data_IF_127991018418
#
_entry.id   IF_127991018418
#
_cell.length_a   1.000
_cell.length_b   1.000
_cell.length_c   1.000
_cell.angle_alpha   90.00
_cell.angle_beta   90.00
_cell.angle_gamma   90.00
#
_symmetry.space_group_name_H-M   'P 1'
#
loop_
_entity.id
_entity.type
_entity.pdbx_description
1 polymer ?
#
# COMPACT_ATOMS: atom_id res chain seq x y z
N UNK A 1 -21.21 -0.04 -0.90
CA UNK A 1 -19.49 0.23 -0.78
C UNK A 1 -19.48 1.81 -1.17
N UNK A 2 -19.03 2.84 -0.06
CA UNK A 2 -18.69 3.97 -0.51
C UNK A 2 -17.44 3.81 -0.25
N UNK A 3 -17.29 4.97 -1.41
CA UNK A 3 -16.18 5.70 -1.87
C UNK A 3 -15.99 6.43 -1.38
N UNK A 4 -14.51 6.60 -1.03
CA UNK A 4 -13.83 7.50 -0.49
C UNK A 4 -12.57 7.80 -0.91
N UNK A 5 -12.29 9.07 -0.60
CA UNK A 5 -10.74 9.90 -0.95
C UNK A 5 -10.30 10.40 0.05
N UNK A 6 -9.01 10.62 0.26
CA UNK A 6 -8.42 11.08 1.34
C UNK A 6 -7.33 12.37 -0.05
N UNK A 7 -7.72 13.35 0.47
CA UNK A 7 -6.80 14.40 -0.64
C UNK A 7 -5.79 15.05 -0.69
N UNK A 8 -5.14 15.63 0.11
CA UNK A 8 -4.01 15.23 0.87
C UNK A 8 -2.93 14.82 1.89
N UNK A 9 -3.09 13.14 1.62
CA UNK A 9 -2.73 12.70 2.43
C UNK A 9 -1.59 12.42 2.95
N UNK A 10 -0.72 12.66 4.19
CA UNK A 10 0.64 12.57 4.37
C UNK A 10 0.83 11.25 4.92
N UNK A 11 1.64 10.35 4.15
CA UNK A 11 2.06 9.13 4.94
C UNK A 11 2.56 9.35 6.56
N UNK A 12 1.97 8.47 7.69
CA UNK A 12 2.58 8.84 8.87
C UNK A 12 3.70 7.63 9.11
N UNK A 13 3.97 7.10 8.55
CA UNK A 13 4.87 5.63 8.50
C UNK A 13 5.35 4.75 7.97
N UNK A 14 6.18 3.95 7.47
CA UNK A 14 6.70 3.16 7.09
C UNK A 14 5.40 1.97 6.30
N UNK A 15 5.00 1.75 5.14
CA UNK A 15 4.24 0.82 4.55
C UNK A 15 4.38 -0.43 5.48
N UNK A 16 4.42 -1.56 5.61
CA UNK A 16 4.57 -2.20 6.49
C UNK A 16 3.57 -3.89 5.20
N UNK A 17 4.18 -4.87 4.46
CA UNK A 17 3.91 -5.62 3.95
C UNK A 17 3.31 -6.67 4.84
N UNK A 18 1.75 -7.29 4.86
CA UNK A 18 1.43 -8.60 5.48
C UNK A 18 1.22 -9.61 4.96
N UNK A 19 1.81 -11.03 5.09
CA UNK A 19 1.91 -11.99 4.54
C UNK A 19 0.96 -12.80 4.75
N UNK A 20 -0.41 -13.47 3.99
CA UNK A 20 -1.49 -14.11 4.73
C UNK A 20 -1.66 -15.49 4.04
N UNK A 21 -0.92 -16.14 4.24
CA UNK A 21 -0.75 -17.70 3.49
C UNK A 21 0.29 -17.65 1.92
N UNK A 22 -0.72 -17.41 1.10
CA UNK A 22 0.35 -16.97 -0.13
C UNK A 22 -0.64 -15.66 -0.97
N UNK A 23 -1.22 -14.90 -0.44
CA UNK A 23 -1.39 -13.64 -0.66
C UNK A 23 -0.10 -12.58 0.31
N UNK A 24 0.33 -11.66 -0.62
CA UNK A 24 0.54 -10.03 0.01
C UNK A 24 -0.45 -9.18 0.00
N UNK A 25 -0.47 -8.44 1.11
CA UNK A 25 -1.03 -7.03 1.40
C UNK A 25 -0.10 -5.88 1.98
N UNK A 26 -0.42 -4.71 1.58
CA UNK A 26 0.64 -3.97 2.20
C UNK A 26 -0.83 -2.95 3.20
N UNK A 27 -0.49 -2.56 4.06
CA UNK A 27 -0.88 -1.33 5.35
C UNK A 27 -0.27 -0.32 5.56
N UNK A 28 -0.11 0.65 5.01
CA UNK A 28 0.16 2.31 5.43
C UNK A 28 -0.91 3.16 6.35
N UNK A 29 -0.09 3.80 7.08
CA UNK A 29 -1.12 5.07 8.07
C UNK A 29 -0.67 6.46 7.15
N UNK A 30 -1.38 7.13 6.95
CA UNK A 30 -1.79 8.27 6.55
C UNK A 30 -2.62 9.21 7.34
N UNK A 31 -2.15 10.63 7.47
CA UNK A 31 -3.19 11.74 8.45
C UNK A 31 -3.69 12.55 6.99
N UNK A 32 -4.98 12.49 6.63
CA UNK A 32 -5.44 13.97 6.36
C UNK A 32 -6.62 14.75 6.69
N UNK A 33 -6.45 15.77 6.71
CA UNK A 33 -7.04 16.94 7.44
C UNK A 33 -7.40 16.51 8.74
N UNK A 34 -6.29 16.33 9.68
CA UNK A 34 -6.12 15.72 10.97
C UNK A 34 -6.42 14.48 11.13
N UNK A 35 -7.14 13.65 9.98
CA UNK A 35 -8.10 12.58 10.22
C UNK A 35 -6.55 11.39 10.08
N UNK A 36 -6.33 10.35 10.84
CA UNK A 36 -5.54 8.97 10.74
C UNK A 36 -6.34 8.10 10.15
N UNK A 37 -6.21 7.80 8.64
CA UNK A 37 -6.66 7.10 7.34
C UNK A 37 -5.53 5.46 7.72
N UNK A 38 -5.99 4.40 7.81
CA UNK A 38 -5.42 3.28 7.22
C UNK A 38 -5.40 2.66 6.02
N UNK A 39 -4.70 2.43 5.70
CA UNK A 39 -4.95 2.35 3.91
C UNK A 39 -4.38 0.53 3.78
N UNK A 40 -5.14 0.13 2.53
CA UNK A 40 -5.14 -1.10 2.71
C UNK A 40 -5.12 -1.31 1.23
N UNK A 41 -3.93 -2.01 0.83
CA UNK A 41 -3.15 -2.44 -0.63
C UNK A 41 -3.44 -3.59 -0.91
N UNK A 42 -3.93 -4.52 -2.05
CA UNK A 42 -4.16 -5.72 -2.24
C UNK A 42 -3.25 -6.16 -3.48
N UNK A 43 -3.23 -4.83 -4.38
CA UNK A 43 -3.06 -4.66 -6.25
C UNK A 43 -1.85 -4.78 -5.97
N UNK A 44 -0.83 -5.55 -6.92
CA UNK A 44 0.68 -4.89 -6.99
C UNK A 44 1.31 -4.27 -7.44
N UNK A 45 0.67 -3.19 -8.57
CA UNK A 45 0.44 -2.19 -9.11
C UNK A 45 0.77 -0.91 -8.17
N UNK A 46 -0.22 -0.80 -7.40
CA UNK A 46 -0.10 0.19 -6.55
C UNK A 46 1.16 -0.28 -5.01
N UNK A 47 1.06 -1.55 -4.89
CA UNK A 47 2.25 -2.10 -4.21
C UNK A 47 3.15 -1.24 -4.66
N UNK A 48 3.67 -2.14 -5.88
CA UNK A 48 5.12 -1.34 -6.13
C UNK A 48 5.33 -0.02 -5.99
N UNK A 49 4.09 1.05 -6.77
CA UNK A 49 4.15 2.39 -6.52
C UNK A 49 4.40 2.66 -4.94
N UNK A 50 3.96 2.26 -3.68
CA UNK A 50 4.82 2.92 -2.79
C UNK A 50 5.65 2.22 -2.21
N UNK A 51 6.32 1.16 -2.96
CA UNK A 51 7.73 0.85 -3.08
C UNK A 51 8.61 1.59 -3.52
N UNK A 52 8.46 2.49 -4.24
CA UNK A 52 9.20 3.32 -5.15
C UNK A 52 9.01 4.89 -5.07
N UNK A 53 7.74 5.47 -3.83
CA UNK A 53 7.22 6.26 -3.71
C UNK A 53 6.70 7.03 -2.73
N UNK A 54 6.59 6.11 -1.71
CA UNK A 54 5.73 6.88 -0.69
C UNK A 54 7.05 6.44 0.58
N UNK A 55 7.51 7.18 1.10
CA UNK A 55 7.90 7.25 2.12
C UNK A 55 7.11 8.19 3.76
N UNK A 56 8.05 8.12 4.83
CA UNK A 56 7.03 8.86 5.82
C UNK A 56 7.41 10.41 4.64
N UNK A 57 6.39 11.48 5.82
CA UNK A 57 6.33 12.48 4.96
C UNK A 57 5.51 12.76 3.70
N UNK A 58 6.28 11.64 2.60
CA UNK A 58 5.33 12.27 1.35
C UNK A 58 4.04 12.26 0.89
N UNK A 59 3.25 12.56 -0.12
CA UNK A 59 1.98 13.14 0.01
C UNK A 59 1.34 13.11 -0.81
N UNK A 60 0.19 12.21 -1.18
CA UNK A 60 -0.59 11.56 -2.05
C UNK A 60 -1.77 11.79 -1.91
N UNK A 61 -2.80 11.62 -2.83
CA UNK A 61 -4.11 11.15 -2.97
C UNK A 61 -4.77 9.62 -3.32
N UNK A 62 -5.46 9.29 -2.83
CA UNK A 62 -5.76 7.98 -2.54
C UNK A 62 -7.42 7.85 -2.91
N UNK A 63 -8.25 7.13 -3.58
CA UNK A 63 -9.37 6.26 -3.53
C UNK A 63 -9.38 5.23 -3.49
N UNK A 64 -10.82 4.78 -3.02
CA UNK A 64 -10.89 3.34 -3.22
C UNK A 64 -11.97 3.44 -1.79
N UNK A 65 -12.61 1.99 -1.56
CA UNK A 65 -13.84 1.78 -0.76
C UNK A 65 -13.12 2.15 0.74
N UNK A 66 -14.21 2.90 1.25
CA UNK A 66 -13.99 3.69 2.40
C UNK A 66 -14.79 2.48 3.82
N UNK A 67 -14.11 2.47 4.18
CA UNK A 67 -14.88 1.63 5.82
C UNK A 67 -14.41 2.93 6.77
N UNK A 68 -16.03 3.34 7.90
CA UNK A 68 -15.76 3.97 8.70
C UNK A 68 -16.41 3.52 9.61
N UNK A 69 -15.51 2.32 11.27
CA UNK A 69 -15.98 2.49 12.19
C UNK A 69 -16.06 3.29 13.61
N UNK A 70 -17.36 4.39 14.25
CA UNK A 70 -17.04 4.95 14.92
C UNK A 70 -17.69 4.09 16.27
N UNK A 71 -17.05 4.70 17.44
CA UNK A 71 -17.29 3.93 18.75
C UNK A 71 -16.74 4.80 19.99
N UNK A 72 -17.89 4.60 20.64
CA UNK A 72 -17.41 5.74 22.28
C UNK A 72 -17.36 4.39 23.36
N UNK A 73 -16.82 4.91 24.28
CA UNK A 73 -16.77 4.23 25.69
C UNK A 73 -17.94 4.60 26.68
N UNK A 74 -18.08 3.94 27.43
CA UNK A 74 -19.41 4.24 28.16
C UNK A 74 -19.72 5.00 28.66
N UNK A 75 -18.27 5.57 29.35
CA UNK A 75 -18.38 6.72 30.40
C UNK A 75 -17.59 8.15 29.59
N UNK A 76 -17.69 7.81 28.47
CA UNK A 76 -16.27 8.96 27.97
C UNK A 76 -17.22 9.98 26.69
N UNK A 77 -17.61 11.19 27.09
CA UNK A 77 -17.87 11.95 25.79
C UNK A 77 -16.64 12.56 25.10
N UNK A 78 -15.94 11.53 24.59
CA UNK A 78 -14.98 11.68 23.57
C UNK A 78 -15.59 10.12 22.38
N UNK A 79 -15.60 10.53 21.25
CA UNK A 79 -15.53 9.54 20.05
C UNK A 79 -14.73 9.16 19.54
N UNK A 80 -14.46 7.99 19.16
CA UNK A 80 -13.23 7.51 18.18
C UNK A 80 -13.94 7.13 16.90
N UNK A 81 -12.90 7.29 15.97
CA UNK A 81 -13.85 6.47 14.45
C UNK A 81 -11.87 6.30 14.09
N UNK A 82 -12.55 4.35 13.58
CA UNK A 82 -11.14 3.88 12.85
C UNK A 82 -11.50 4.06 11.44
N UNK A 83 -10.96 4.62 10.80
CA UNK A 83 -10.82 5.06 9.08
C UNK A 83 -10.31 3.83 8.32
N UNK A 84 -10.87 3.32 7.55
CA UNK A 84 -9.94 2.13 6.99
C UNK A 84 -10.14 2.44 5.19
N UNK A 85 -9.15 2.80 4.76
CA UNK A 85 -9.76 2.85 3.15
C UNK A 85 -8.57 1.89 2.08
N UNK A 86 -9.93 0.98 1.66
CA UNK A 86 -8.99 -0.02 0.51
C UNK A 86 -8.06 0.75 -0.87
N UNK A 87 -7.56 1.29 -0.99
CA UNK A 87 -6.65 1.94 -1.94
C UNK A 87 -7.47 1.10 -3.84
N UNK A 88 -7.68 1.90 -4.14
CA UNK A 88 -7.47 1.38 -5.82
C UNK A 88 -7.09 2.71 -6.78
N UNK A 89 -6.88 3.39 -6.55
CA UNK A 89 -6.50 4.70 -7.03
C UNK A 89 -5.75 5.20 -6.31
N UNK A 90 -4.16 5.72 -6.77
CA UNK A 90 -3.43 6.67 -6.30
C UNK A 90 -2.78 7.77 -7.10
N UNK A 91 -2.94 8.96 -6.77
CA UNK A 91 -2.54 10.09 -7.44
C UNK A 91 -1.45 10.66 -6.82
N UNK A 92 -0.30 11.31 -7.28
CA UNK A 92 0.86 11.82 -6.86
C UNK A 92 0.42 13.24 -6.36
N UNK A 93 0.94 14.07 -5.36
CA UNK A 93 0.54 15.07 -5.73
C UNK A 93 2.44 15.99 -5.53
N UNK A 94 1.83 17.10 -6.20
CA UNK A 94 3.19 17.50 -6.63
C UNK A 94 3.68 18.24 -5.35
N UNK A 95 5.13 17.94 -5.15
CA UNK A 95 5.78 18.36 -3.91
C UNK A 95 6.57 19.76 -4.25
N UNK A 96 6.36 21.00 -3.11
CA UNK A 96 7.14 22.01 -3.65
C UNK A 96 8.67 21.90 -2.73
N UNK A 97 9.59 22.37 -3.07
CA UNK A 97 10.57 22.35 -2.05
C UNK A 97 10.40 24.02 -1.27
N UNK A 98 11.09 24.63 -0.11
CA UNK A 98 11.07 26.14 0.88
C UNK A 98 11.42 26.39 -0.57
N UNK A 99 11.91 26.31 -1.42
CA UNK A 99 12.16 27.88 -2.10
C UNK A 99 10.78 28.04 -3.53
N UNK A 100 9.60 27.33 -3.40
CA UNK A 100 8.70 27.42 -4.08
C UNK A 100 8.73 26.71 -5.54
N UNK A 101 9.88 25.27 -5.69
CA UNK A 101 9.81 24.78 -7.00
C UNK A 101 9.50 23.79 -7.13
N UNK A 102 8.41 23.19 -8.17
CA UNK A 102 8.26 21.77 -7.96
C UNK A 102 9.13 20.89 -7.82
N UNK A 103 9.11 19.91 -7.03
CA UNK A 103 10.04 18.54 -7.04
C UNK A 103 9.82 18.03 -7.93
N UNK A 104 10.43 17.81 -9.20
CA UNK A 104 9.84 16.58 -10.51
C UNK A 104 9.93 14.86 -9.92
N UNK A 105 8.68 14.69 -9.91
CA UNK A 105 8.62 13.47 -9.87
C UNK A 105 8.12 12.25 -10.63
N UNK A 106 8.88 11.10 -11.29
CA UNK A 106 8.34 10.12 -12.05
C UNK A 106 7.11 9.61 -11.84
N UNK A 107 6.71 9.60 -10.80
CA UNK A 107 5.16 9.05 -10.18
C UNK A 107 3.93 9.64 -11.24
N UNK A 108 3.33 8.46 -11.32
CA UNK A 108 2.06 8.68 -12.33
C UNK A 108 0.89 8.06 -11.48
N UNK A 109 -0.20 8.38 -12.05
CA UNK A 109 -1.25 8.47 -11.02
C UNK A 109 -1.36 6.93 -11.98
N UNK A 110 -1.92 5.86 -10.72
CA UNK A 110 -2.35 4.30 -10.76
C UNK A 110 -3.75 4.38 -10.67
N UNK A 111 -4.22 3.62 -11.44
CA UNK A 111 -5.29 3.09 -11.00
C UNK A 111 -5.94 1.15 -10.96
N UNK A 112 -6.19 0.65 -10.14
CA UNK A 112 -6.06 -0.76 -10.76
C UNK A 112 -6.78 -1.45 -11.83
N UNK A 113 -7.83 -0.53 -12.07
CA UNK A 113 -8.43 -1.08 -13.36
C UNK A 113 -7.81 -1.11 -14.61
N UNK A 114 -6.95 0.00 -14.81
CA UNK A 114 -5.87 -0.03 -16.02
C UNK A 114 -4.54 -0.56 -16.02
N UNK A 115 -4.68 -1.80 -15.08
CA UNK A 115 -3.73 -3.19 -14.94
C UNK A 115 -4.36 -4.31 -15.24
N UNK A 116 -4.73 -4.86 -16.73
CA UNK A 116 -4.98 -6.01 -16.40
C UNK A 116 -3.88 -7.11 -16.26
N UNK A 117 -4.60 -8.50 -16.18
CA UNK A 117 -3.86 -9.52 -15.82
C UNK A 117 -2.66 -10.28 -17.13
N UNK A 118 -1.67 -9.18 -17.40
CA UNK A 118 -1.32 -9.23 -18.68
C UNK A 118 0.37 -10.11 -18.20
N UNK A 119 1.71 -10.05 -18.82
CA UNK A 119 2.80 -10.68 -18.87
C UNK A 119 3.94 -9.49 -17.34
N UNK A 120 3.35 -7.85 -17.64
CA UNK A 120 3.61 -7.02 -17.09
C UNK A 120 3.32 -6.95 -16.10
N UNK A 121 1.72 -7.25 -15.61
CA UNK A 121 1.23 -7.40 -14.08
C UNK A 121 2.01 -9.00 -13.46
N UNK A 122 2.15 -9.82 -14.07
CA UNK A 122 2.66 -11.03 -13.14
C UNK A 122 4.21 -10.71 -12.94
N UNK A 123 5.12 -9.72 -14.46
CA UNK A 123 6.56 -9.56 -13.56
C UNK A 123 6.57 -8.86 -12.58
N UNK A 124 5.35 -7.65 -12.38
CA UNK A 124 5.19 -6.56 -11.46
C UNK A 124 4.78 -7.18 -10.16
N UNK A 125 4.29 -8.35 -10.34
CA UNK A 125 3.51 -9.02 -9.00
C UNK A 125 5.12 -9.99 -8.33
N UNK A 126 5.99 -10.41 -9.50
CA UNK A 126 7.14 -10.98 -8.94
C UNK A 126 7.99 -10.04 -8.25
N UNK A 127 8.13 -8.86 -8.80
CA UNK A 127 8.93 -7.96 -8.33
C UNK A 127 8.29 -7.66 -6.82
N UNK A 128 7.30 -6.98 -6.27
CA UNK A 128 6.81 -7.23 -5.37
C UNK A 128 6.53 -8.16 -4.43
N UNK A 129 6.69 -9.61 -4.54
CA UNK A 129 6.70 -10.86 -3.95
C UNK A 129 8.81 -11.11 -3.37
N UNK A 130 9.50 -10.55 -4.33
CA UNK A 130 11.24 -10.56 -4.15
C UNK A 130 11.50 -9.47 -3.23
N UNK A 131 10.74 -8.38 -4.17
CA UNK A 131 10.74 -7.00 -2.39
C UNK A 131 10.54 -8.07 -0.97
N UNK A 132 9.17 -8.58 -1.10
CA UNK A 132 8.61 -8.55 0.12
C UNK A 132 10.03 -9.92 0.81
N UNK A 133 10.13 -11.00 0.14
CA UNK A 133 11.30 -12.04 0.05
C UNK A 133 12.80 -11.67 0.88
N UNK A 134 13.22 -10.66 0.16
CA UNK A 134 14.56 -9.67 0.95
C UNK A 134 14.31 -9.54 2.08
N UNK A 135 13.41 -8.88 2.58
CA UNK A 135 12.92 -8.67 4.27
C UNK A 135 11.82 -9.37 4.64
N UNK A 136 12.00 -10.55 4.41
CA UNK A 136 11.23 -11.15 5.04
C UNK A 136 11.50 -11.70 7.03
N UNK A 137 12.85 -11.38 6.83
CA UNK A 137 13.01 -11.12 9.05
C UNK A 137 13.10 -9.71 9.38
N UNK A 138 12.53 -8.74 8.50
CA UNK A 138 12.65 -7.64 8.79
C UNK A 138 11.13 -6.73 9.54
N UNK A 139 11.03 -6.92 10.58
CA UNK A 139 9.79 -6.45 11.17
C UNK A 139 9.60 -5.11 10.86
N UNK A 140 10.11 -4.62 10.73
CA UNK A 140 9.74 -3.01 10.68
C UNK A 140 9.09 -2.90 8.88
N UNK A 141 9.55 -3.75 8.01
CA UNK A 141 9.12 -3.64 6.67
C UNK A 141 7.86 -4.76 6.25
N UNK A 142 8.21 -6.12 6.98
CA UNK A 142 7.42 -7.55 7.15
C UNK A 142 6.61 -7.83 7.89
N UNK A 143 5.31 -7.57 7.99
CA UNK A 143 4.49 -8.79 9.22
C UNK A 143 4.09 -9.85 8.88
N UNK A 144 5.46 -10.87 9.35
CA UNK A 144 4.92 -12.21 8.97
C UNK A 144 4.61 -13.56 10.47
N UNK A 145 3.51 -12.84 11.02
CA UNK A 145 3.28 -14.11 12.00
C UNK A 145 2.53 -15.30 11.95
N UNK A 146 2.42 -16.62 11.72
CA UNK A 146 2.90 -17.76 11.50
C UNK A 146 3.19 -18.08 10.17
N UNK A 147 3.83 -17.43 9.31
CA UNK A 147 4.37 -17.38 8.31
C UNK A 147 5.11 -18.79 7.74
N UNK A 148 4.47 -20.05 7.23
CA UNK A 148 5.62 -21.04 6.63
C UNK A 148 6.56 -20.23 5.19
N UNK A 149 7.92 -19.80 5.97
CA UNK A 149 8.52 -19.17 4.84
C UNK A 149 8.94 -20.24 3.43
N UNK A 150 9.00 -21.49 3.55
CA UNK A 150 9.31 -22.65 2.89
C UNK A 150 8.59 -22.36 1.52
N UNK A 151 7.22 -21.73 2.05
CA UNK A 151 5.89 -22.16 1.33
C UNK A 151 5.71 -21.08 -0.06
N UNK A 152 6.78 -20.01 0.86
CA UNK A 152 6.37 -18.62 0.17
C UNK A 152 8.07 -18.55 -1.02
N UNK A 153 8.15 -19.50 -0.49
CA UNK A 153 9.92 -19.44 -1.26
C UNK A 153 9.51 -20.28 -2.74
N UNK A 154 8.47 -21.20 -2.44
CA UNK A 154 8.65 -22.20 -3.13
C UNK A 154 7.55 -21.52 -4.30
N UNK A 155 6.77 -20.38 -4.00
CA UNK A 155 5.86 -19.61 -4.33
C UNK A 155 6.55 -18.44 -5.22
N UNK A 156 7.70 -18.50 -4.88
CA UNK A 156 8.45 -16.93 -5.44
C UNK A 156 9.37 -17.80 -7.01
N UNK A 157 9.73 -19.46 -6.50
CA UNK A 157 9.91 -19.85 -7.27
C UNK A 157 9.28 -20.31 -8.55
N UNK A 158 8.19 -20.72 -8.25
CA UNK A 158 6.89 -21.30 -9.25
C UNK A 158 6.79 -19.84 -9.90
N UNK A 159 6.80 -18.37 -9.51
CA UNK A 159 6.20 -17.44 -9.98
C UNK A 159 7.75 -16.82 -11.12
N UNK A 160 8.50 -17.47 -10.89
CA UNK A 160 9.97 -17.16 -11.65
C UNK A 160 9.89 -18.07 -12.84
N UNK A 161 9.59 -19.44 -12.21
CA UNK A 161 9.71 -20.43 -13.55
C UNK A 161 8.71 -20.19 -14.31
N UNK A 162 6.90 -19.48 -14.51
CA UNK A 162 6.40 -19.11 -14.77
C UNK A 162 6.51 -17.94 -15.74
N UNK A 163 7.60 -16.89 -15.48
CA UNK A 163 7.90 -15.78 -16.44
C UNK A 163 9.04 -16.12 -17.23
N UNK A 164 9.83 -17.19 -16.87
CA UNK A 164 10.80 -17.51 -17.76
C UNK A 164 10.86 -18.93 -18.85
N UNK A 165 9.78 -19.51 -18.34
CA UNK A 165 9.30 -20.62 -19.63
C UNK A 165 7.97 -20.19 -20.30
N UNK A 166 8.09 -19.17 -20.63
CA UNK A 166 7.10 -18.11 -21.14
C UNK A 166 7.67 -17.52 -22.31
#
# INVERSE_FOLDING_TARGET
MIIGEVTDAVISASPLFRINARSVTLESKCIDSGSRVKLYISHPALMYYFIRFTDNGTRHSFAGSLNVSAYTFDDSTKAFANIRLSVTDVRPIFQVDDDGLVITTETRRIRTRDFPRTINFLKMKFIVYKYVWEKIHNSDVVFNRDLNVEAFDLQLSDMYEGLVGR
#
